data_IF_073347092159
#
_entry.id   IF_073347092159
#
_cell.length_a   1.000
_cell.length_b   1.000
_cell.length_c   1.000
_cell.angle_alpha   90.00
_cell.angle_beta   90.00
_cell.angle_gamma   90.00
#
_symmetry.space_group_name_H-M   'P 1'
#
loop_
_entity.id
_entity.type
_entity.pdbx_description
1 polymer ?
#
# COMPACT_ATOMS: atom_id res chain seq x y z
N UNK A 1 -2.30 21.61 5.98
CA UNK A 1 -2.36 20.63 7.57
C UNK A 1 -2.68 21.57 8.53
N UNK A 2 -3.90 20.50 8.63
CA UNK A 2 -4.68 20.67 10.35
C UNK A 2 -4.47 19.54 10.93
N UNK A 3 -4.72 19.94 12.32
CA UNK A 3 -5.25 19.10 13.58
C UNK A 3 -6.12 18.75 13.82
N UNK A 4 -6.76 17.27 13.40
CA UNK A 4 -8.09 16.87 13.40
C UNK A 4 -8.63 17.13 15.26
N UNK A 5 -10.03 17.52 14.89
CA UNK A 5 -10.68 17.74 16.30
C UNK A 5 -10.19 16.13 17.02
N UNK A 6 -10.07 16.12 18.15
CA UNK A 6 -9.64 14.93 19.33
C UNK A 6 -10.22 14.06 19.17
N UNK A 7 -11.37 14.17 19.07
CA UNK A 7 -13.03 13.24 18.81
C UNK A 7 -12.99 12.27 17.77
N UNK A 8 -12.14 13.24 16.68
CA UNK A 8 -12.37 12.59 15.08
C UNK A 8 -10.61 11.75 15.06
N UNK A 9 -9.40 11.20 16.42
CA UNK A 9 -8.55 10.86 16.45
C UNK A 9 -8.74 9.27 15.87
N UNK A 10 -8.03 8.42 14.79
CA UNK A 10 -7.89 7.72 14.44
C UNK A 10 -6.72 6.91 14.72
N UNK A 11 -6.45 6.45 16.50
CA UNK A 11 -5.56 5.67 16.48
C UNK A 11 -4.84 4.17 15.78
N UNK A 12 -5.18 3.57 14.93
CA UNK A 12 -5.51 3.12 13.88
C UNK A 12 -3.95 3.07 12.53
N UNK A 13 -4.29 4.54 12.43
CA UNK A 13 -3.55 5.39 11.49
C UNK A 13 -2.46 6.15 12.14
N UNK A 14 -0.70 5.89 11.67
CA UNK A 14 -0.11 6.98 12.18
C UNK A 14 -0.09 8.59 12.33
N UNK A 15 -0.77 8.55 11.32
CA UNK A 15 -0.97 10.43 10.71
C UNK A 15 -2.94 10.26 11.06
N UNK A 16 -3.44 9.74 12.12
CA UNK A 16 -4.99 9.75 12.30
C UNK A 16 -5.14 10.99 13.68
N UNK A 17 -4.42 12.15 13.69
CA UNK A 17 -4.47 12.86 14.60
C UNK A 17 -4.27 13.90 13.77
N UNK A 18 -3.91 14.42 12.35
CA UNK A 18 -3.64 15.17 11.37
C UNK A 18 -4.59 14.86 10.22
N UNK A 19 -5.34 15.85 9.52
CA UNK A 19 -5.71 16.10 8.05
C UNK A 19 -5.03 16.96 6.93
N UNK A 20 -5.54 17.02 5.58
CA UNK A 20 -5.00 17.67 4.51
C UNK A 20 -6.19 18.39 4.32
N UNK A 21 -6.46 19.96 4.53
CA UNK A 21 -7.10 20.69 3.82
C UNK A 21 -6.40 20.99 2.35
N UNK A 22 -6.78 20.55 1.43
CA UNK A 22 -6.68 20.85 0.08
C UNK A 22 -7.32 22.04 -0.99
N UNK A 23 -6.65 22.76 -1.05
CA UNK A 23 -6.55 24.20 -2.05
C UNK A 23 -6.89 23.93 -3.80
N UNK A 24 -6.15 22.86 -3.88
CA UNK A 24 -6.33 22.60 -5.59
C UNK A 24 -6.08 20.72 -5.55
N UNK A 25 -6.58 20.38 -6.77
CA UNK A 25 -6.96 18.89 -6.77
C UNK A 25 -6.71 18.96 -8.47
N UNK A 26 -5.39 18.34 -8.95
CA UNK A 26 -5.52 17.60 -10.26
C UNK A 26 -5.35 16.14 -10.53
N UNK A 27 -5.71 15.66 -11.72
CA UNK A 27 -6.51 14.52 -11.83
C UNK A 27 -5.43 13.78 -12.68
N UNK A 28 -4.05 13.35 -12.08
CA UNK A 28 -2.80 12.74 -12.94
C UNK A 28 -3.32 11.56 -14.08
N UNK A 29 -4.20 10.59 -13.51
CA UNK A 29 -4.87 9.67 -14.53
C UNK A 29 -6.32 9.64 -13.86
N UNK A 30 -7.08 8.54 -14.96
CA UNK A 30 -8.22 7.96 -14.97
C UNK A 30 -8.17 6.66 -14.69
N UNK A 31 -8.54 5.81 -13.89
CA UNK A 31 -9.16 4.55 -13.93
C UNK A 31 -10.22 3.49 -14.21
N UNK A 32 -10.45 2.81 -14.73
CA UNK A 32 -11.41 1.45 -14.68
C UNK A 32 -11.75 1.23 -13.61
N UNK A 33 -13.34 1.09 -13.35
CA UNK A 33 -13.32 0.37 -12.41
C UNK A 33 -12.84 -1.50 -12.19
N UNK A 34 -12.48 -1.36 -10.88
CA UNK A 34 -11.64 -2.52 -10.42
C UNK A 34 -12.17 -4.00 -10.28
N UNK A 35 -11.14 -4.83 -10.69
CA UNK A 35 -12.46 -6.42 -11.12
C UNK A 35 -12.36 -7.11 -9.40
N UNK A 36 -11.57 -6.47 -8.44
CA UNK A 36 -11.84 -6.66 -6.78
C UNK A 36 -11.38 -5.42 -5.98
N UNK A 37 -11.95 -5.58 -5.06
CA UNK A 37 -11.59 -4.40 -4.07
C UNK A 37 -9.82 -4.49 -3.21
N UNK A 38 -9.15 -3.73 -3.47
CA UNK A 38 -7.48 -3.99 -2.96
C UNK A 38 -7.44 -4.71 -1.81
N UNK A 39 -8.33 -3.84 -0.35
CA UNK A 39 -8.38 -4.54 0.70
C UNK A 39 -8.31 -5.45 1.09
N UNK A 40 -9.63 -6.16 -0.19
CA UNK A 40 -10.39 -7.34 0.21
C UNK A 40 -9.42 -8.19 -1.24
N UNK A 41 -8.20 -8.29 -1.41
CA UNK A 41 -7.66 -8.93 -2.68
C UNK A 41 -8.10 -10.42 -2.37
N UNK A 42 -7.24 -10.88 -0.65
CA UNK A 42 -7.26 -12.06 -0.73
C UNK A 42 -8.24 -12.78 -0.48
N UNK A 43 -9.51 -12.45 -0.37
CA UNK A 43 -11.31 -12.85 -0.59
C UNK A 43 -11.49 -13.46 -1.78
N UNK A 44 -10.71 -12.81 -3.28
CA UNK A 44 -11.06 -12.95 -4.74
C UNK A 44 -10.41 -13.95 -4.91
N UNK A 45 -10.77 -14.93 -5.86
CA UNK A 45 -10.06 -15.89 -6.51
C UNK A 45 -8.82 -15.63 -7.30
N UNK A 46 -8.18 -17.01 -6.92
CA UNK A 46 -6.54 -16.51 -6.88
C UNK A 46 -6.43 -16.21 -8.39
N UNK A 47 -7.35 -17.36 -9.00
CA UNK A 47 -7.20 -16.97 -10.79
C UNK A 47 -7.17 -15.48 -11.25
N UNK A 48 -8.32 -14.26 -10.92
CA UNK A 48 -8.40 -13.05 -10.79
C UNK A 48 -7.36 -12.50 -10.50
N UNK A 49 -6.82 -12.64 -9.16
CA UNK A 49 -6.09 -12.02 -8.94
C UNK A 49 -4.65 -12.19 -9.40
N UNK A 50 -4.05 -13.50 -9.88
CA UNK A 50 -3.17 -13.61 -10.74
C UNK A 50 -3.25 -13.00 -12.26
N UNK A 51 -4.54 -12.98 -13.07
CA UNK A 51 -4.70 -12.33 -14.14
C UNK A 51 -4.39 -10.80 -14.17
N UNK A 52 -4.61 -9.98 -12.87
CA UNK A 52 -4.58 -8.75 -11.94
C UNK A 52 -3.13 -8.75 -11.10
N UNK A 53 -2.44 -8.98 -11.11
CA UNK A 53 -1.48 -9.85 -10.15
C UNK A 53 -0.71 -7.98 -9.78
N UNK A 54 -1.20 -6.92 -10.85
CA UNK A 54 -0.27 -5.23 -10.76
C UNK A 54 -1.11 -4.88 -9.76
N UNK A 55 -2.74 -5.26 -9.78
CA UNK A 55 -3.63 -4.42 -8.41
C UNK A 55 -3.71 -5.51 -7.49
N UNK A 56 -3.32 -6.81 -7.29
CA UNK A 56 -2.98 -7.12 -6.01
C UNK A 56 -1.85 -7.08 -5.19
N UNK A 57 -0.78 -6.76 -6.42
CA UNK A 57 0.33 -5.94 -5.75
C UNK A 57 0.78 -4.15 -4.88
N UNK A 58 -0.96 -3.60 -5.06
CA UNK A 58 -1.10 -2.74 -4.24
C UNK A 58 -1.68 -3.13 -3.02
N UNK A 59 -2.18 -4.31 -2.77
CA UNK A 59 -2.37 -4.65 -1.43
C UNK A 59 -1.03 -4.72 -0.46
N UNK A 60 -1.74 -3.78 0.85
CA UNK A 60 -0.32 -3.60 2.04
C UNK A 60 0.71 -4.95 2.01
N UNK A 61 -0.14 -6.09 2.19
CA UNK A 61 0.58 -7.29 2.82
C UNK A 61 1.26 -7.72 1.73
N UNK A 62 0.63 -8.12 0.71
CA UNK A 62 1.32 -7.94 -0.78
C UNK A 62 3.07 -7.88 -0.81
N UNK A 63 2.40 -6.55 -0.76
CA UNK A 63 3.39 -5.33 -0.99
C UNK A 63 4.69 -5.31 -0.07
N UNK A 64 4.36 -5.31 1.66
CA UNK A 64 5.22 -6.03 2.81
C UNK A 64 6.10 -7.13 2.55
N UNK A 65 5.69 -8.20 1.92
CA UNK A 65 6.09 -9.48 1.40
C UNK A 65 7.41 -9.27 0.11
N UNK A 66 6.88 -8.31 -0.42
CA UNK A 66 8.41 -7.97 -1.65
C UNK A 66 8.97 -7.54 -1.15
N UNK A 67 8.58 -6.39 -0.41
CA UNK A 67 9.90 -5.61 0.03
C UNK A 67 10.76 -5.98 1.21
N UNK A 68 10.02 -7.01 2.00
CA UNK A 68 10.65 -7.75 2.35
C UNK A 68 11.83 -8.63 1.93
N UNK A 69 11.43 -9.62 1.20
CA UNK A 69 12.39 -10.23 0.01
C UNK A 69 13.41 -9.47 -0.48
N UNK A 70 13.30 -8.02 -0.74
CA UNK A 70 14.08 -7.45 -1.18
C UNK A 70 15.25 -6.89 0.04
N UNK A 71 14.58 -6.90 1.18
CA UNK A 71 15.88 -6.71 2.17
C UNK A 71 16.40 -7.64 2.50
N UNK A 72 15.99 -8.96 2.59
CA UNK A 72 16.51 -10.29 2.78
C UNK A 72 17.94 -10.06 1.87
N UNK A 73 17.10 -10.02 0.25
CA UNK A 73 18.09 -10.57 -0.48
C UNK A 73 19.32 -10.00 -0.85
N UNK A 74 19.29 -8.21 -0.28
CA UNK A 74 19.85 -6.91 -0.11
C UNK A 74 21.19 -7.91 0.99
N UNK A 75 20.21 -7.93 2.14
CA UNK A 75 21.11 -7.99 3.54
C UNK A 75 22.19 -9.05 3.10
N UNK A 76 21.64 -10.53 2.62
CA UNK A 76 22.99 -11.66 2.30
C UNK A 76 23.58 -10.96 0.85
N UNK A 77 23.45 -10.20 0.31
CA UNK A 77 24.58 -10.00 -0.86
C UNK A 77 25.63 -8.79 -0.22
N UNK A 78 24.86 -8.00 1.02
CA UNK A 78 25.69 -6.91 1.69
C UNK A 78 27.07 -7.83 2.35
N UNK A 79 26.40 -8.85 3.32
CA UNK A 79 26.80 -9.51 3.60
C UNK A 79 28.25 -10.81 2.81
N UNK A 80 27.50 -10.91 1.69
CA UNK A 80 28.80 -11.98 0.99
C UNK A 80 29.88 -10.96 0.19
N UNK A 81 29.26 -9.84 -0.01
CA UNK A 81 29.97 -8.55 -0.81
C UNK A 81 31.13 -8.26 0.15
N UNK A 82 31.28 -7.94 1.31
CA UNK A 82 32.00 -7.53 2.63
C UNK A 82 32.97 -8.97 3.13
N UNK A 83 32.85 -10.28 3.05
CA UNK A 83 34.00 -11.32 2.87
C UNK A 83 34.83 -10.61 2.11
#
# INVERSE_FOLDING_TARGET
>A
IVKRKEDDFNPSLRTGTIELETSALEILNLSKTLPFEIKRALKTNETTRFQYKFLDHRNQDVHRVIRNRHKVIKLIRDVLDAQ
#
